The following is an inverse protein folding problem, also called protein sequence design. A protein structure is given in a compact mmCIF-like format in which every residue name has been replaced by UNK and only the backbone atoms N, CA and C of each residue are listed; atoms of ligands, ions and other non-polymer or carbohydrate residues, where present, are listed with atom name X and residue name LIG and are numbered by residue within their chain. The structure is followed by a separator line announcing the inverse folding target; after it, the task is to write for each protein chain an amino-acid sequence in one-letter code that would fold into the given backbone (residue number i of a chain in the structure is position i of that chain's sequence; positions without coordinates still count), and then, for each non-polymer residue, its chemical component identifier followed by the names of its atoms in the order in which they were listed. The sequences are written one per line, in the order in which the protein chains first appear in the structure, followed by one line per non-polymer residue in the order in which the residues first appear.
data_IF_309273943740
#
_entry.id   IF_309273943740
#
_cell.length_a   1.000
_cell.length_b   1.000
_cell.length_c   1.000
_cell.angle_alpha   90.00
_cell.angle_beta   90.00
_cell.angle_gamma   90.00
#
_symmetry.space_group_name_H-M   'P 1'
#
loop_
_entity.id
_entity.type
_entity.pdbx_description
1 polymer ?
#
# COMPACT_ATOMS: atom_id res chain seq x y z
N UNK A 1 -20.11 -1.42 -9.85
CA UNK A 1 -19.55 -1.55 -8.61
C UNK A 1 -19.41 -0.96 -7.41
N UNK A 2 -19.64 0.22 -7.74
CA UNK A 2 -19.91 1.08 -6.31
C UNK A 2 -20.86 1.47 -6.13
N UNK A 3 -22.18 1.17 -6.62
CA UNK A 3 -23.61 1.42 -6.32
C UNK A 3 -23.96 0.56 -4.91
N UNK A 4 -23.32 -0.80 -5.06
CA UNK A 4 -23.67 -2.13 -4.24
C UNK A 4 -23.22 -1.47 -2.99
N UNK A 5 -22.17 -1.08 -3.00
CA UNK A 5 -21.70 -1.06 -1.44
C UNK A 5 -21.26 0.26 -0.71
N UNK A 6 -22.01 1.37 -0.56
CA UNK A 6 -21.52 2.37 -0.46
C UNK A 6 -20.95 3.02 0.81
N UNK A 7 -21.05 1.89 2.47
CA UNK A 7 -20.70 1.68 3.31
C UNK A 7 -18.95 1.72 3.22
N UNK A 8 -17.86 1.21 2.31
CA UNK A 8 -16.61 0.55 2.58
C UNK A 8 -16.09 2.02 1.52
N UNK A 9 -15.11 2.09 2.72
CA UNK A 9 -13.63 2.47 2.74
C UNK A 9 -12.68 1.81 2.46
N UNK A 10 -12.17 2.35 1.01
CA UNK A 10 -10.80 1.71 0.31
C UNK A 10 -9.83 2.39 0.61
N UNK A 11 -8.59 1.69 1.70
CA UNK A 11 -7.51 2.78 1.89
C UNK A 11 -6.36 1.97 1.41
N UNK A 12 -5.05 2.68 0.41
CA UNK A 12 -4.52 2.22 -0.44
C UNK A 12 -2.92 2.75 0.25
N UNK A 13 -2.22 1.80 0.57
CA UNK A 13 -1.14 2.01 1.36
C UNK A 13 0.32 1.85 -0.11
N UNK A 14 0.92 3.51 -0.43
CA UNK A 14 1.47 3.93 -1.41
C UNK A 14 3.12 4.10 -0.59
N UNK A 15 4.03 3.62 -0.97
CA UNK A 15 5.23 4.29 -1.05
C UNK A 15 5.93 5.20 -2.20
N UNK A 16 4.91 6.01 -3.19
CA UNK A 16 5.00 6.85 -4.17
C UNK A 16 4.54 7.80 -3.30
N UNK A 17 5.41 8.69 -3.00
CA UNK A 17 4.86 10.23 -2.20
C UNK A 17 5.16 11.43 -3.15
N UNK A 18 5.33 11.22 -4.91
CA UNK A 18 5.54 12.50 -5.46
C UNK A 18 4.18 12.46 -6.32
N UNK A 19 3.44 10.95 -6.09
CA UNK A 19 1.94 10.97 -7.10
C UNK A 19 0.71 11.34 -6.30
N UNK A 20 0.32 12.31 -6.96
CA UNK A 20 -0.98 12.74 -5.96
C UNK A 20 -2.02 11.44 -6.22
N UNK A 21 -3.20 11.85 -5.95
CA UNK A 21 -4.29 10.44 -5.51
C UNK A 21 -5.37 10.47 -7.18
N UNK A 22 -5.18 12.09 -7.78
CA UNK A 22 -5.51 12.01 -8.96
C UNK A 22 -4.56 11.75 -9.85
N UNK A 23 -3.81 11.67 -10.15
CA UNK A 23 -2.87 10.97 -10.85
C UNK A 23 -3.25 9.36 -10.80
N UNK A 24 -3.20 9.08 -9.48
CA UNK A 24 -3.11 7.01 -9.57
C UNK A 24 -4.20 7.14 -10.17
N UNK A 25 -5.80 7.69 -9.87
CA UNK A 25 -6.48 7.59 -10.02
C UNK A 25 -6.54 7.47 -12.09
N UNK A 26 -6.68 8.59 -12.31
CA UNK A 26 -6.02 8.94 -13.82
C UNK A 26 -5.58 7.77 -14.81
N UNK A 27 -4.19 7.16 -13.97
CA UNK A 27 -3.70 6.36 -14.63
C UNK A 27 -4.27 4.45 -14.81
N UNK A 28 -4.93 4.78 -13.31
CA UNK A 28 -6.06 3.21 -13.51
C UNK A 28 -6.88 3.38 -14.22
N UNK A 29 -7.60 4.59 -14.53
CA UNK A 29 -8.37 4.63 -15.55
C UNK A 29 -8.03 4.28 -16.77
N UNK A 30 -7.10 4.95 -17.27
CA UNK A 30 -6.13 4.83 -18.44
C UNK A 30 -5.55 3.77 -18.86
N UNK A 31 -5.09 2.96 -18.09
CA UNK A 31 -4.57 1.59 -18.37
C UNK A 31 -5.22 0.48 -17.91
N UNK A 32 -6.84 0.65 -17.34
CA UNK A 32 -7.62 -0.64 -16.58
C UNK A 32 -8.83 -0.10 -17.13
N UNK A 33 -9.06 0.46 -17.68
CA UNK A 33 -10.78 1.78 -17.78
C UNK A 33 -11.75 1.27 -16.64
N UNK A 34 -10.95 1.76 -14.99
CA UNK A 34 -11.60 1.64 -14.32
C UNK A 34 -11.85 2.79 -13.54
N UNK A 35 -13.26 3.50 -12.96
CA UNK A 35 -13.26 4.69 -12.60
C UNK A 35 -14.37 4.30 -10.84
N UNK A 36 -13.12 4.90 -9.98
CA UNK A 36 -12.88 4.68 -8.80
C UNK A 36 -13.65 5.86 -8.60
N UNK A 37 -14.54 6.28 -7.33
CA UNK A 37 -15.11 7.32 -6.57
C UNK A 37 -14.15 8.06 -5.79
N UNK A 38 -13.35 9.03 -5.84
CA UNK A 38 -12.40 9.38 -5.07
C UNK A 38 -12.84 9.64 -3.85
N UNK A 39 -13.98 9.86 -3.21
CA UNK A 39 -14.74 10.02 -1.72
C UNK A 39 -14.25 8.84 -0.76
N UNK A 40 -14.45 7.56 -1.35
CA UNK A 40 -14.28 6.56 -0.50
C UNK A 40 -12.84 5.62 -0.38
N UNK A 41 -11.96 6.89 -1.67
CA UNK A 41 -10.32 6.02 -2.00
C UNK A 41 -9.88 7.07 -0.97
N UNK A 42 -9.07 6.70 0.27
CA UNK A 42 -7.84 6.57 0.78
C UNK A 42 -6.36 6.37 0.52
N UNK A 43 -5.69 7.14 0.57
CA UNK A 43 -3.76 7.20 0.25
C UNK A 43 -3.40 7.08 1.47
N UNK A 44 -2.94 6.17 1.91
CA UNK A 44 -1.28 6.40 2.90
C UNK A 44 -0.69 6.25 2.45
N UNK A 45 0.40 7.44 2.17
CA UNK A 45 1.94 7.66 1.83
C UNK A 45 2.60 7.14 3.05
N UNK A 46 3.81 5.91 2.89
CA UNK A 46 4.44 5.24 3.05
C UNK A 46 5.96 5.69 3.29
N UNK A 47 6.96 6.01 4.38
CA UNK A 47 7.76 6.81 3.94
C UNK A 47 9.24 5.80 4.01
N UNK A 48 9.10 4.55 4.72
CA UNK A 48 9.98 3.83 4.78
C UNK A 48 9.84 2.48 3.70
N UNK A 49 9.24 3.07 2.91
CA UNK A 49 9.50 1.81 1.05
C UNK A 49 10.69 2.02 0.94
N UNK A 50 11.68 2.29 1.22
CA UNK A 50 13.10 2.23 0.71
C UNK A 50 14.11 1.10 1.31
N UNK A 51 13.67 1.01 2.64
CA UNK A 51 13.97 0.00 3.47
C UNK A 51 13.56 -1.48 2.87
N UNK A 52 12.98 -1.98 1.78
CA UNK A 52 12.29 -3.00 1.73
C UNK A 52 13.06 -2.82 0.16
N UNK A 53 13.74 -2.22 -0.52
CA UNK A 53 14.18 -1.90 -1.69
C UNK A 53 15.70 -3.09 -1.62
N UNK A 54 15.65 -3.52 -2.84
CA UNK A 54 17.28 -4.47 -2.93
C UNK A 54 18.36 -4.08 -3.14
N UNK A 55 18.27 -2.72 -3.31
CA UNK A 55 19.56 -2.02 -3.95
C UNK A 55 20.17 -1.62 -2.29
N UNK A 56 19.65 -1.58 -1.21
CA UNK A 56 20.26 -1.41 -0.06
C UNK A 56 21.01 -2.57 0.85
N UNK A 57 20.62 -3.49 0.15
CA UNK A 57 21.86 -5.09 0.84
C UNK A 57 22.19 -5.87 -0.49
N UNK A 58 23.64 -5.36 -0.75
CA UNK A 58 24.38 -6.03 -1.21
C UNK A 58 24.35 -7.78 -1.27
N UNK A 59 24.37 -7.62 0.31
CA UNK A 59 24.58 -9.23 0.51
C UNK A 59 22.68 -9.49 1.66
N UNK A 60 22.67 -10.97 1.79
CA UNK A 60 21.37 -11.21 2.19
C UNK A 60 19.98 -10.16 2.81
N UNK A 61 19.89 -10.31 1.27
CA UNK A 61 18.93 -9.20 0.39
C UNK A 61 17.35 -10.05 1.41
N UNK A 62 17.47 -11.30 0.91
CA UNK A 62 15.97 -11.47 1.45
C UNK A 62 15.52 -11.65 2.92
N UNK A 63 16.40 -12.13 3.53
CA UNK A 63 16.57 -11.63 5.23
C UNK A 63 16.15 -10.15 5.55
N UNK A 64 16.93 -9.09 4.74
CA UNK A 64 16.86 -8.16 5.27
C UNK A 64 15.71 -7.50 5.05
N UNK A 65 15.43 -7.67 3.52
CA UNK A 65 13.88 -7.22 2.66
C UNK A 65 12.61 -7.88 4.06
N UNK A 66 13.16 -9.29 4.60
CA UNK A 66 12.18 -9.83 5.40
C UNK A 66 11.66 -8.79 6.66
N UNK A 67 12.75 -8.71 7.52
CA UNK A 67 12.81 -7.53 8.39
C UNK A 67 12.40 -6.38 8.42
N UNK A 68 12.72 -5.54 6.85
CA UNK A 68 12.27 -4.51 6.72
C UNK A 68 10.66 -4.58 6.33
N UNK A 69 9.73 -5.39 5.82
CA UNK A 69 8.96 -5.64 5.43
C UNK A 69 7.94 -5.20 6.84
N UNK A 70 8.17 -6.13 7.76
CA UNK A 70 7.98 -5.60 8.98
C UNK A 70 8.07 -4.32 9.73
N UNK A 71 8.91 -3.57 9.71
CA UNK A 71 8.97 -2.25 9.92
C UNK A 71 8.28 -1.81 8.89
N UNK A 72 7.74 -1.55 7.63
CA UNK A 72 7.23 -0.72 6.92
C UNK A 72 5.85 -1.51 7.31
N UNK A 73 5.22 -2.73 7.79
CA UNK A 73 3.76 -2.87 7.94
C UNK A 73 3.18 -2.81 9.44
N UNK A 74 4.51 -2.07 10.31
CA UNK A 74 4.01 -1.37 11.61
C UNK A 74 4.15 -0.12 11.66
N UNK A 75 4.77 0.63 10.56
CA UNK A 75 4.23 1.79 10.04
C UNK A 75 3.06 2.23 9.51
N UNK A 76 2.84 0.92 8.39
CA UNK A 76 1.23 1.92 7.70
C UNK A 76 0.26 1.08 9.33
N UNK A 77 0.19 0.22 9.84
CA UNK A 77 -0.40 0.32 11.14
C UNK A 77 -0.92 1.28 12.53
N UNK A 78 0.41 1.81 12.01
CA UNK A 78 0.43 3.66 13.21
C UNK A 78 -0.55 4.44 12.26
N UNK A 79 -0.13 4.31 11.04
CA UNK A 79 -0.99 5.25 10.20
C UNK A 79 -2.39 4.97 9.98
N UNK A 80 -3.06 3.90 9.69
CA UNK A 80 -4.08 3.49 9.52
C UNK A 80 -3.85 1.93 9.93
N UNK A 81 -5.18 1.88 10.85
CA UNK A 81 -5.43 0.27 11.10
C UNK A 81 -6.53 -0.10 10.71
N UNK A 82 -6.46 -0.95 9.51
CA UNK A 82 -8.02 -1.52 8.91
C UNK A 82 -8.70 -2.52 8.87
N UNK A 83 -9.93 -3.14 9.03
CA UNK A 83 -10.58 -3.76 9.38
C UNK A 83 -9.95 -5.14 8.24
N UNK A 84 -9.89 -5.01 7.13
CA UNK A 84 -9.60 -5.93 6.08
C UNK A 84 -8.04 -5.28 5.58
N UNK A 85 -7.09 -6.74 5.70
CA UNK A 85 -5.52 -6.12 5.03
C UNK A 85 -5.51 -6.90 3.90
N UNK A 86 -4.95 -6.26 3.04
CA UNK A 86 -4.58 -7.18 1.74
C UNK A 86 -2.96 -6.91 1.32
N UNK A 87 -1.92 -7.68 1.00
CA UNK A 87 -1.05 -7.59 0.85
C UNK A 87 -1.05 -8.13 -0.17
N UNK A 88 -0.45 -6.99 -1.44
CA UNK A 88 -0.16 -6.85 -2.74
C UNK A 88 0.97 -6.73 -2.88
N UNK A 89 1.97 -6.50 -1.82
CA UNK A 89 3.56 -6.40 -2.75
C UNK A 89 4.64 -7.45 -2.28
N UNK A 90 4.13 -8.87 -1.52
CA UNK A 90 4.66 -9.84 -1.11
C UNK A 90 5.13 -9.79 0.08
N UNK A 91 4.68 -9.47 1.13
CA UNK A 91 5.82 -8.96 2.67
C UNK A 91 5.00 -10.04 3.30
N UNK A 92 5.57 -11.14 3.39
CA UNK A 92 4.81 -12.48 4.40
C UNK A 92 4.46 -12.27 5.47
N UNK A 93 5.53 -10.87 5.95
CA UNK A 93 5.51 -10.78 7.79
C UNK A 93 4.31 -9.42 7.65
N UNK A 94 3.67 -9.31 6.72
CA UNK A 94 2.68 -8.01 7.07
C UNK A 94 1.17 -8.71 7.51
N UNK A 95 1.11 -9.38 7.42
CA UNK A 95 -0.38 -10.37 7.41
C UNK A 95 -0.12 -10.30 8.84
N UNK A 96 0.44 -11.31 9.78
CA UNK A 96 0.51 -11.61 11.11
C UNK A 96 0.49 -10.12 11.90
N UNK A 97 0.53 -9.32 11.14
CA UNK A 97 0.75 -8.00 11.71
C UNK A 97 -0.69 -7.19 11.75
N UNK A 98 -1.54 -7.73 10.74
CA UNK A 98 -2.77 -6.67 10.28
C UNK A 98 -3.62 -7.75 10.58
#
# INVERSE_FOLDING_TARGET
MHEKWPHLQFVIYSGDINATKEQILLKAKQRFGITVDPKNLHFVFLRLRRLVEADLYPHFTLIAQTMAGFVLGFEALLKFNPEIFIDSMGYSFTLPLF
#
